data_IF_595633499364
#
_entry.id   IF_595633499364
#
_cell.length_a   1.000
_cell.length_b   1.000
_cell.length_c   1.000
_cell.angle_alpha   90.00
_cell.angle_beta   90.00
_cell.angle_gamma   90.00
#
_symmetry.space_group_name_H-M   'P 1'
#
loop_
_entity.id
_entity.type
_entity.pdbx_description
1 polymer ?
#
# COMPACT_ATOMS: atom_id res chain seq x y z
N UNK A 1 -18.62 10.54 -18.86
CA UNK A 1 -17.67 11.08 -18.30
C UNK A 1 -16.43 9.82 -18.12
N UNK A 2 -15.45 8.89 -18.79
CA UNK A 2 -15.15 8.11 -19.00
C UNK A 2 -13.98 8.03 -17.60
N UNK A 3 -14.39 6.87 -16.84
CA UNK A 3 -13.22 6.32 -15.78
C UNK A 3 -12.38 5.85 -16.43
N UNK A 4 -11.01 6.55 -16.19
CA UNK A 4 -9.50 6.34 -17.20
C UNK A 4 -9.42 5.39 -15.83
N UNK A 5 -9.54 3.62 -16.73
CA UNK A 5 -8.67 2.50 -15.49
C UNK A 5 -7.27 2.60 -15.61
N UNK A 6 -6.93 3.17 -14.70
CA UNK A 6 -5.31 3.55 -14.49
C UNK A 6 -4.75 2.57 -14.08
N UNK A 7 -4.64 1.26 -15.05
CA UNK A 7 -3.25 0.69 -15.26
C UNK A 7 -1.91 1.12 -15.45
N UNK A 8 -0.98 1.62 -14.36
CA UNK A 8 0.57 1.77 -15.15
C UNK A 8 0.83 0.50 -15.89
N UNK A 9 0.99 0.25 -16.91
CA UNK A 9 1.91 -1.18 -17.43
C UNK A 9 2.80 -1.22 -16.22
N UNK A 10 3.19 -2.81 -15.54
CA UNK A 10 3.88 -3.05 -14.83
C UNK A 10 5.24 -3.43 -15.71
N UNK A 11 6.69 -2.65 -15.50
CA UNK A 11 8.00 -3.25 -16.05
C UNK A 11 7.76 -4.62 -15.94
N UNK A 12 8.67 -5.17 -16.74
CA UNK A 12 8.16 -7.04 -16.81
C UNK A 12 9.36 -7.62 -15.01
N UNK A 13 7.98 -7.55 -14.62
CA UNK A 13 8.53 -8.15 -12.80
C UNK A 13 8.85 -9.84 -13.46
N UNK A 14 9.83 -10.63 -13.51
CA UNK A 14 10.46 -11.49 -14.09
C UNK A 14 9.77 -12.79 -12.30
N UNK A 15 9.15 -12.30 -11.60
CA UNK A 15 9.03 -13.06 -10.12
C UNK A 15 7.36 -13.42 -10.09
N UNK A 16 7.04 -14.92 -9.67
CA UNK A 16 6.70 -15.59 -8.77
C UNK A 16 5.66 -14.46 -7.61
N UNK A 17 4.08 -14.19 -7.77
CA UNK A 17 3.51 -12.84 -6.52
C UNK A 17 4.34 -13.37 -5.27
N UNK A 18 3.88 -12.31 -5.22
CA UNK A 18 4.53 -11.84 -3.15
C UNK A 18 3.51 -11.86 -2.26
N UNK A 19 4.32 -11.66 -0.66
CA UNK A 19 3.25 -10.56 0.22
C UNK A 19 3.98 -9.31 0.72
N UNK A 20 3.80 -8.60 0.67
CA UNK A 20 4.23 -7.29 1.99
C UNK A 20 3.86 -7.18 3.49
N UNK A 21 4.29 -6.75 4.54
CA UNK A 21 3.98 -6.46 5.95
C UNK A 21 4.50 -5.38 6.37
N UNK A 22 3.63 -4.64 7.25
CA UNK A 22 4.18 -3.56 8.08
C UNK A 22 3.37 -2.83 8.36
N UNK A 23 4.04 -1.49 9.41
CA UNK A 23 3.18 -1.06 10.58
C UNK A 23 4.06 0.03 11.17
N UNK A 24 3.94 1.08 11.35
CA UNK A 24 4.39 2.51 11.69
C UNK A 24 3.43 3.57 11.97
N UNK A 25 4.27 4.52 11.57
CA UNK A 25 3.28 5.82 11.77
C UNK A 25 3.94 6.87 11.03
N UNK A 26 3.48 7.52 10.25
CA UNK A 26 4.10 8.64 9.37
C UNK A 26 3.91 10.27 10.09
N UNK A 27 3.66 11.40 9.31
CA UNK A 27 2.87 12.76 9.60
C UNK A 27 2.59 13.08 8.62
N UNK A 28 1.08 13.03 8.16
CA UNK A 28 0.12 13.41 7.13
C UNK A 28 0.22 14.39 6.88
N UNK A 29 0.39 15.17 7.79
CA UNK A 29 0.44 16.96 7.56
C UNK A 29 1.70 17.96 8.22
N UNK A 30 2.04 16.85 8.12
CA UNK A 30 4.16 17.47 8.59
C UNK A 30 3.75 17.43 10.60
N UNK A 31 2.94 17.54 11.07
CA UNK A 31 2.72 17.32 12.59
C UNK A 31 2.28 16.50 13.05
N UNK A 32 1.01 16.27 13.07
CA UNK A 32 0.00 15.13 14.01
C UNK A 32 0.76 13.20 13.25
N UNK A 33 0.56 12.67 14.21
CA UNK A 33 1.05 11.07 13.41
C UNK A 33 -0.20 10.45 13.27
N UNK A 34 -0.26 9.80 11.61
CA UNK A 34 -0.85 8.81 11.11
C UNK A 34 -0.58 7.16 11.18
N UNK A 35 -1.15 6.86 12.56
CA UNK A 35 -0.77 5.41 12.62
C UNK A 35 -1.12 4.23 11.61
N UNK A 36 -0.16 3.08 11.41
CA UNK A 36 -1.03 2.46 10.30
C UNK A 36 -0.34 1.05 10.72
N UNK A 37 -1.19 0.14 9.99
CA UNK A 37 -0.63 -1.10 9.97
C UNK A 37 -0.93 -2.09 8.54
N UNK A 38 -0.49 -2.56 8.20
CA UNK A 38 -0.88 -3.27 6.47
C UNK A 38 -0.11 -4.08 6.47
N UNK A 39 -0.54 -4.75 5.20
CA UNK A 39 -0.30 -6.15 4.34
C UNK A 39 -1.53 -6.47 3.48
N UNK A 40 -0.50 -7.49 2.48
CA UNK A 40 -1.27 -6.86 1.00
C UNK A 40 -0.30 -8.43 0.36
N UNK A 41 -1.06 -9.16 0.03
CA UNK A 41 -0.52 -10.07 -1.18
C UNK A 41 -1.16 -11.15 -2.01
N UNK A 42 -0.68 -11.81 -3.05
CA UNK A 42 -1.63 -13.38 -3.38
C UNK A 42 -1.57 -13.96 -2.62
N UNK A 43 -2.85 -14.99 -2.81
CA UNK A 43 -2.61 -15.94 -2.11
C UNK A 43 -2.76 -16.82 -3.15
N UNK A 44 -2.68 -17.98 -3.40
CA UNK A 44 -2.55 -19.33 -4.10
C UNK A 44 -3.88 -19.05 -5.33
N UNK A 45 -3.66 -18.88 -6.40
CA UNK A 45 -4.70 -18.36 -7.44
C UNK A 45 -5.72 -17.34 -7.63
N UNK A 46 -4.80 -16.44 -6.38
CA UNK A 46 -5.51 -14.77 -6.79
C UNK A 46 -4.67 -14.73 -8.46
N UNK A 47 -6.15 -13.66 -8.84
CA UNK A 47 -5.87 -13.21 -10.23
C UNK A 47 -5.56 -13.96 -11.35
N UNK A 48 -6.32 -15.30 -11.19
CA UNK A 48 -6.33 -16.09 -11.90
C UNK A 48 -8.07 -16.87 -12.03
N UNK A 49 -8.20 -17.13 -10.48
CA UNK A 49 -9.35 -18.19 -9.94
C UNK A 49 -10.37 -17.51 -9.41
N UNK A 50 -10.93 -15.94 -9.34
CA UNK A 50 -11.57 -15.38 -8.39
C UNK A 50 -11.28 -15.26 -7.07
N UNK A 51 -10.07 -15.71 -6.66
CA UNK A 51 -9.77 -16.09 -5.37
C UNK A 51 -9.33 -14.82 -5.03
N UNK A 52 -9.92 -14.11 -4.32
CA UNK A 52 -9.28 -12.56 -3.64
C UNK A 52 -7.61 -12.60 -3.47
N UNK A 53 -7.34 -11.61 -3.46
CA UNK A 53 -6.06 -11.36 -2.59
C UNK A 53 -6.53 -11.30 -0.96
N UNK A 54 -5.46 -10.91 -0.16
CA UNK A 54 -4.98 -10.97 1.04
C UNK A 54 -4.78 -9.81 1.48
N UNK A 55 -5.11 -9.49 3.03
CA UNK A 55 -4.52 -8.09 3.30
C UNK A 55 -5.26 -7.82 4.18
N UNK A 56 -4.55 -6.63 5.20
CA UNK A 56 -5.41 -6.21 6.24
C UNK A 56 -5.11 -4.29 6.06
N UNK A 57 -5.62 -3.58 6.48
CA UNK A 57 -5.34 -2.11 6.10
C UNK A 57 -6.14 -1.34 7.90
N UNK A 58 -5.24 -1.11 8.80
CA UNK A 58 -5.83 -0.36 9.76
C UNK A 58 -4.66 1.24 9.69
N UNK A 59 -5.64 2.44 9.54
CA UNK A 59 -5.10 3.50 9.80
C UNK A 59 -5.73 4.57 10.79
N UNK A 60 -5.09 5.55 11.29
CA UNK A 60 -5.77 6.68 12.13
C UNK A 60 -4.71 7.89 11.91
N UNK A 61 -5.47 8.86 11.53
CA UNK A 61 -4.81 10.24 11.38
C UNK A 61 -5.56 11.17 12.33
N UNK A 62 -4.74 11.03 13.37
CA UNK A 62 -4.64 11.73 14.72
C UNK A 62 -4.62 13.51 14.28
N UNK A 63 -4.65 13.79 13.47
CA UNK A 63 -4.90 15.39 13.14
C UNK A 63 -5.99 15.82 12.61
N UNK A 64 -6.98 14.78 11.88
CA UNK A 64 -8.16 15.34 11.95
C UNK A 64 -9.33 14.32 12.80
N UNK A 65 -8.66 13.14 13.04
CA UNK A 65 -8.76 11.92 13.98
C UNK A 65 -10.01 11.27 13.16
N UNK A 66 -9.67 10.65 11.76
CA UNK A 66 -9.81 9.57 10.92
C UNK A 66 -9.46 8.53 11.40
N UNK A 67 -10.15 7.68 11.20
CA UNK A 67 -10.42 5.98 11.61
C UNK A 67 -10.60 5.01 10.21
N UNK A 68 -9.61 4.33 9.65
CA UNK A 68 -9.75 3.88 8.43
C UNK A 68 -9.66 2.24 8.74
N UNK A 69 -10.90 1.16 8.20
CA UNK A 69 -10.93 -0.43 8.83
C UNK A 69 -10.87 -0.86 7.18
N UNK A 70 -10.15 -1.74 6.60
CA UNK A 70 -10.08 -2.42 5.66
C UNK A 70 -11.28 -3.05 5.54
N UNK A 71 -12.18 -3.40 4.56
CA UNK A 71 -13.20 -4.74 4.32
C UNK A 71 -13.22 -5.46 3.63
N UNK A 72 -12.82 -5.39 2.35
CA UNK A 72 -12.26 -5.86 1.11
C UNK A 72 -10.85 -5.66 0.32
N UNK A 73 -9.71 -7.12 -0.22
CA UNK A 73 -8.71 -6.28 -0.96
C UNK A 73 -9.44 -6.59 -2.39
N UNK A 74 -9.27 -5.84 -3.32
CA UNK A 74 -9.49 -5.43 -4.50
C UNK A 74 -8.36 -5.89 -5.46
N UNK A 75 -6.80 -5.31 -4.98
CA UNK A 75 -5.88 -5.56 -5.66
C UNK A 75 -4.51 -5.34 -5.03
N UNK A 76 -3.40 -6.39 -6.05
CA UNK A 76 -1.89 -6.09 -5.31
C UNK A 76 -1.16 -6.32 -6.68
N UNK A 77 -0.13 -5.01 -6.51
CA UNK A 77 0.61 -5.36 -7.76
C UNK A 77 1.98 -4.81 -7.18
N UNK A 78 2.82 -4.82 -7.98
CA UNK A 78 4.49 -3.90 -7.80
C UNK A 78 4.18 -2.82 -8.38
N UNK A 79 5.15 -1.45 -8.00
CA UNK A 79 5.36 -0.44 -8.60
C UNK A 79 7.11 -0.90 -9.01
N UNK A 80 7.44 -0.11 -9.84
CA UNK A 80 9.03 -0.05 -10.65
C UNK A 80 9.30 -1.42 -10.61
N UNK A 81 10.57 -1.37 -10.16
CA UNK A 81 12.07 -2.83 -10.05
C UNK A 81 11.86 -2.89 -8.43
N UNK A 82 11.76 -4.20 -8.34
CA UNK A 82 12.28 -4.92 -6.98
C UNK A 82 13.93 -5.10 -6.84
N UNK A 83 14.76 -5.37 -5.54
CA UNK A 83 15.95 -5.00 -5.17
C UNK A 83 15.84 -6.15 -4.33
N UNK A 84 17.47 -6.47 -3.52
CA UNK A 84 17.61 -7.11 -2.47
C UNK A 84 18.32 -6.45 -1.79
N UNK A 85 18.10 -6.12 -0.47
CA UNK A 85 18.53 -5.61 0.61
C UNK A 85 19.84 -6.78 0.80
N UNK A 86 21.13 -5.63 0.93
CA UNK A 86 22.74 -6.51 1.40
C UNK A 86 22.82 -6.88 2.43
N UNK A 87 22.09 -6.28 3.58
CA UNK A 87 21.97 -6.80 5.01
C UNK A 87 21.50 -8.31 5.41
N UNK A 88 20.14 -8.07 4.48
CA UNK A 88 19.32 -9.50 4.91
C UNK A 88 18.98 -10.13 3.84
N UNK A 89 19.96 -10.02 2.71
CA UNK A 89 19.20 -10.66 1.70
C UNK A 89 17.66 -10.69 1.02
N UNK A 90 16.47 -10.21 1.80
CA UNK A 90 14.96 -9.99 1.73
C UNK A 90 15.14 -9.30 0.35
N UNK A 91 13.93 -10.10 -0.67
CA UNK A 91 13.46 -8.54 -1.55
C UNK A 91 13.52 -7.30 -1.19
N UNK A 92 13.45 -6.14 -1.96
CA UNK A 92 12.91 -4.89 -1.44
C UNK A 92 12.14 -4.59 -2.49
N UNK A 93 11.43 -3.27 -2.57
CA UNK A 93 10.55 -2.53 -3.55
C UNK A 93 9.41 -2.12 -3.43
N UNK A 94 8.35 -1.81 -3.95
CA UNK A 94 7.22 -1.01 -3.83
C UNK A 94 5.89 -1.92 -4.17
N UNK A 95 4.85 -1.85 -3.21
CA UNK A 95 3.44 -2.62 -3.57
C UNK A 95 2.11 -1.52 -3.56
N UNK A 96 1.61 -1.42 -4.31
CA UNK A 96 0.07 -1.23 -4.10
C UNK A 96 -0.80 -2.06 -3.82
N UNK A 97 -1.97 -2.06 -2.60
CA UNK A 97 -2.55 -2.51 -1.61
C UNK A 97 -3.87 -1.70 -2.07
N UNK A 98 -5.15 -2.12 -2.76
CA UNK A 98 -6.30 -1.45 -3.08
C UNK A 98 -7.58 -2.49 -2.20
N UNK A 99 -8.81 -2.04 -1.98
CA UNK A 99 -9.82 -2.24 -1.68
C UNK A 99 -10.80 -1.54 -1.05
N UNK A 100 -11.21 -1.81 -0.56
CA UNK A 100 -12.57 -1.02 0.33
C UNK A 100 -12.42 -1.02 1.64
N UNK A 101 -12.75 -0.14 2.49
CA UNK A 101 -12.68 0.62 3.93
C UNK A 101 -14.08 0.62 4.26
N UNK A 102 -14.10 0.99 5.46
CA UNK A 102 -15.02 1.91 6.39
C UNK A 102 -14.54 2.90 7.00
N UNK A 103 -15.01 4.09 7.36
CA UNK A 103 -14.39 5.55 8.00
C UNK A 103 -15.22 6.19 9.28
N UNK A 104 -14.59 6.25 10.10
CA UNK A 104 -16.11 7.25 11.11
C UNK A 104 -16.21 8.46 10.39
N UNK A 105 -15.59 9.18 9.41
CA UNK A 105 -15.96 10.49 8.83
C UNK A 105 -17.10 10.28 7.73
N UNK A 106 -15.81 9.42 6.75
CA UNK A 106 -17.10 9.29 5.26
C UNK A 106 -17.78 8.23 5.01
N UNK A 107 -17.70 7.27 6.22
CA UNK A 107 -19.19 6.15 5.58
C UNK A 107 -17.59 4.81 4.92
N UNK A 108 -18.31 4.27 3.97
CA UNK A 108 -17.74 3.40 3.13
C UNK A 108 -16.88 4.00 2.19
N UNK A 109 -15.29 3.79 1.84
CA UNK A 109 -15.04 4.37 1.04
C UNK A 109 -14.27 3.01 -0.23
N UNK A 110 -13.45 3.56 -1.62
CA UNK A 110 -12.23 2.35 -1.86
C UNK A 110 -11.13 2.96 -1.41
N UNK A 111 -10.23 2.48 -1.05
CA UNK A 111 -8.16 2.90 -0.63
C UNK A 111 -7.70 2.13 -1.55
N UNK A 112 -6.51 3.51 -1.76
CA UNK A 112 -5.37 2.74 -2.51
C UNK A 112 -4.60 2.91 -1.31
N UNK A 113 -2.79 2.00 -0.88
CA UNK A 113 -1.71 2.08 -0.14
C UNK A 113 -1.35 2.06 -1.15
N UNK A 114 -0.07 2.99 -1.29
CA UNK A 114 1.48 2.67 -1.76
C UNK A 114 2.41 2.54 -0.61
N UNK A 115 3.04 1.52 -0.81
CA UNK A 115 3.97 1.00 0.44
C UNK A 115 5.44 0.16 -0.19
N UNK A 116 6.37 0.94 0.18
CA UNK A 116 7.92 0.65 -0.02
C UNK A 116 8.61 -0.33 0.93
N UNK A 117 9.46 -1.30 0.68
CA UNK A 117 10.02 -1.56 1.52
C UNK A 117 11.81 -1.02 0.71
N UNK A 118 12.38 -0.10 1.30
CA UNK A 118 13.52 0.49 0.93
C UNK A 118 14.77 -0.45 1.54
N UNK A 119 14.84 -2.09 2.42
CA UNK A 119 15.78 -2.71 3.22
C UNK A 119 16.12 -2.26 4.22
N UNK A 120 16.86 -2.50 4.93
CA UNK A 120 17.31 -2.26 6.79
C UNK A 120 18.09 -1.14 6.90
N UNK A 121 17.78 -0.09 7.77
CA UNK A 121 17.09 -0.43 8.83
C UNK A 121 15.08 -0.15 9.13
N UNK A 122 14.97 -0.02 7.50
CA UNK A 122 13.01 0.32 7.59
C UNK A 122 13.26 1.89 7.87
N UNK A 123 14.11 2.86 7.65
CA UNK A 123 13.95 3.45 7.80
C UNK A 123 14.02 4.91 7.07
N UNK A 124 13.78 4.31 5.89
CA UNK A 124 13.82 4.51 4.49
C UNK A 124 12.01 4.16 3.68
N UNK A 125 11.53 2.97 4.44
CA UNK A 125 10.51 2.61 4.25
C UNK A 125 9.46 3.62 3.77
N UNK A 126 8.33 3.69 3.18
CA UNK A 126 7.59 4.70 2.29
C UNK A 126 5.84 4.03 2.62
N UNK A 127 5.04 4.70 3.67
CA UNK A 127 3.45 4.55 3.38
C UNK A 127 2.93 6.00 2.93
N UNK A 128 1.89 5.80 1.75
CA UNK A 128 0.98 6.77 1.69
C UNK A 128 -0.42 6.17 1.49
N UNK A 129 -1.40 6.30 1.67
CA UNK A 129 -3.02 6.31 1.71
C UNK A 129 -3.63 7.57 0.78
N UNK A 130 -4.21 7.08 -0.16
CA UNK A 130 -5.71 7.59 -0.58
C UNK A 130 -7.23 7.04 -0.95
N UNK A 131 -8.21 7.75 0.08
CA UNK A 131 -9.31 7.18 0.01
C UNK A 131 -10.13 8.14 -1.16
N UNK A 132 -10.82 7.43 -1.87
CA UNK A 132 -12.17 7.82 -2.59
C UNK A 132 -13.27 6.91 -2.09
N UNK A 133 -14.29 8.03 -2.61
CA UNK A 133 -16.04 7.89 -1.89
C UNK A 133 -16.67 8.32 -3.82
N UNK A 134 -17.21 6.89 -4.14
CA UNK A 134 -17.58 8.01 -5.74
C UNK A 134 -16.77 8.21 -6.70
N UNK A 135 -15.51 7.95 -6.75
CA UNK A 135 -14.85 8.32 -7.79
C UNK A 135 -13.72 9.55 -7.20
N UNK A 136 -14.33 9.82 -6.15
CA UNK A 136 -13.94 11.80 -5.76
C UNK A 136 -13.09 11.32 -4.93
N UNK A 137 -12.16 11.78 -4.89
CA UNK A 137 -11.05 11.98 -3.48
C UNK A 137 -11.38 12.66 -2.13
N UNK A 138 -11.87 11.89 -1.33
CA UNK A 138 -12.26 12.63 0.48
C UNK A 138 -11.17 12.49 1.23
N UNK A 139 -10.23 12.06 1.01
CA UNK A 139 -8.57 11.94 1.78
C UNK A 139 -7.31 11.82 1.11
N UNK A 140 -6.13 12.39 1.31
CA UNK A 140 -5.00 11.43 0.81
C UNK A 140 -4.21 12.19 1.17
N UNK A 141 -2.79 11.42 1.62
CA UNK A 141 -1.73 11.43 2.05
C UNK A 141 -0.32 11.98 1.09
N UNK A 142 -0.80 11.63 -0.47
CA UNK A 142 -0.04 11.48 -1.51
C UNK A 142 0.15 13.98 -1.54
N UNK A 143 1.71 13.73 -1.67
CA UNK A 143 1.92 14.88 -2.02
C UNK A 143 1.99 14.90 -3.37
N UNK A 144 0.35 15.53 -4.85
CA UNK A 144 0.37 15.95 -5.57
C UNK A 144 1.22 16.89 -6.31
N UNK A 145 1.74 17.73 -5.19
CA UNK A 145 2.88 19.07 -5.92
C UNK A 145 4.17 19.03 -5.93
N UNK A 146 4.08 17.53 -6.00
CA UNK A 146 5.98 17.30 -6.53
C UNK A 146 6.60 17.11 -5.31
N UNK A 147 6.06 16.43 -4.01
CA UNK A 147 6.65 16.27 -2.83
C UNK A 147 7.74 14.40 -3.02
N UNK A 148 8.06 14.59 -1.79
CA UNK A 148 8.19 13.13 -1.74
C UNK A 148 7.16 11.71 -0.59
N UNK A 149 7.68 11.12 -0.77
CA UNK A 149 6.61 9.74 -0.44
C UNK A 149 7.19 9.80 1.27
N UNK A 150 5.76 9.34 2.28
CA UNK A 150 6.38 10.01 3.50
C UNK A 150 7.42 8.79 3.70
N UNK A 151 8.49 8.66 4.39
CA UNK A 151 8.91 7.51 5.34
C UNK A 151 8.59 7.42 6.78
N UNK A 152 9.17 6.14 6.58
CA UNK A 152 8.73 5.85 8.18
C UNK A 152 10.11 6.17 9.03
N UNK A 153 10.84 7.54 9.03
CA UNK A 153 11.97 7.41 9.52
C UNK A 153 12.61 8.55 8.23
N UNK A 154 14.24 8.56 8.85
CA UNK A 154 15.32 9.14 7.79
C UNK A 154 15.20 10.74 7.87
N UNK A 155 14.87 11.49 8.67
CA UNK A 155 14.19 12.45 9.00
C UNK A 155 13.30 13.43 8.81
N UNK A 156 12.32 12.59 8.22
CA UNK A 156 10.86 12.82 8.21
C UNK A 156 10.05 12.48 9.57
N UNK A 157 10.55 12.04 10.41
CA UNK A 157 10.62 11.76 11.87
C UNK A 157 9.74 10.98 12.08
N UNK A 158 9.04 10.48 11.05
CA UNK A 158 8.07 8.94 11.07
C UNK A 158 8.67 7.64 11.85
N UNK A 159 7.87 6.71 11.89
CA UNK A 159 8.86 5.16 12.55
C UNK A 159 8.06 3.99 12.48
N UNK A 160 8.78 3.19 12.06
CA UNK A 160 8.08 1.69 11.76
C UNK A 160 8.99 0.88 10.86
N UNK A 161 8.22 -0.03 10.15
CA UNK A 161 9.05 -1.19 9.27
C UNK A 161 8.24 -1.79 8.59
N UNK A 162 8.36 -1.95 6.93
CA UNK A 162 8.05 -2.60 6.07
C UNK A 162 8.60 -3.81 5.64
N UNK A 163 7.93 -4.75 5.34
CA UNK A 163 9.04 -5.96 4.90
C UNK A 163 8.23 -6.67 3.52
N UNK A 164 9.22 -6.89 2.81
CA UNK A 164 8.50 -7.53 1.58
C UNK A 164 8.93 -8.58 1.44
N UNK A 165 8.25 -9.93 1.18
CA UNK A 165 8.69 -11.12 1.38
C UNK A 165 8.60 -11.84 0.02
N UNK A 166 9.69 -12.86 0.24
CA UNK A 166 9.33 -13.71 -0.83
C UNK A 166 8.50 -14.56 -1.35
N UNK A 167 8.28 -14.52 -2.54
CA UNK A 167 7.34 -15.91 -3.39
C UNK A 167 7.07 -17.09 -2.44
N UNK A 168 6.30 -17.77 -2.00
CA UNK A 168 5.97 -18.85 -1.28
C UNK A 168 5.02 -19.83 -2.20
N UNK A 169 4.56 -20.97 -1.46
CA UNK A 169 3.66 -21.99 -2.21
C UNK A 169 2.07 -21.36 -1.92
N UNK A 170 1.99 -20.49 -1.07
CA UNK A 170 0.87 -20.01 -0.38
C UNK A 170 0.86 -18.53 -1.36
N UNK A 171 1.58 -18.26 -1.87
CA UNK A 171 1.40 -16.73 -2.94
C UNK A 171 1.52 -17.67 -4.45
N UNK A 172 1.40 -18.33 -4.83
CA UNK A 172 1.42 -19.06 -6.37
C UNK A 172 0.27 -17.81 -6.98
N UNK A 173 -0.50 -17.18 -6.78
CA UNK A 173 -1.23 -16.17 -7.81
C UNK A 173 -0.43 -15.53 -8.36
N UNK A 174 -1.35 -14.52 -9.54
CA UNK A 174 -0.66 -13.21 -9.87
C UNK A 174 -1.18 -11.81 -9.53
N UNK A 175 -0.06 -10.74 -9.99
CA UNK A 175 -0.44 -9.33 -9.70
C UNK A 175 -1.69 -9.31 -10.43
N UNK A 176 -2.27 -7.86 -9.73
CA UNK A 176 -3.35 -7.37 -10.56
C UNK A 176 -4.58 -7.05 -9.76
N UNK A 177 -6.04 -6.80 -10.16
CA UNK A 177 -7.31 -6.49 -9.56
C UNK A 177 -7.00 -4.76 -10.02
N UNK A 178 -8.52 -4.10 -9.43
CA UNK A 178 -8.65 -3.63 -9.70
C UNK A 178 -8.47 -2.26 -8.66
N UNK A 179 -7.73 -0.51 -8.76
CA UNK A 179 -7.74 0.08 -7.68
C UNK A 179 -8.41 1.25 -7.79
N UNK A 180 -10.02 0.70 -7.67
CA UNK A 180 -10.62 2.50 -7.72
C UNK A 180 -10.33 3.60 -7.19
N UNK A 181 -9.58 3.96 -5.92
CA UNK A 181 -8.51 4.83 -5.42
C UNK A 181 -7.35 4.94 -5.73
N UNK A 182 -7.05 4.49 -6.82
CA UNK A 182 -5.42 4.70 -7.75
C UNK A 182 -5.16 6.30 -8.22
N UNK A 183 -4.19 6.16 -8.12
CA UNK A 183 -3.57 7.75 -8.50
C UNK A 183 -2.98 7.66 -10.31
#
# INVERSE_FOLDING_TARGET
MAFADITPPPPPFSGKCDFLTGGGFIYPNGTDKGNFGVGGGCKKGSGTNDVPYWGHLEFHDHGVDLNVHMTAITAYFPEGTTGTDPQTGQPTGTRWICGTARTDQFGDVDFAVRVTDAGEPGTADEFDIQLTQNGTIVYSTFDFSGGTFHKLGGGDGGGGNIQLHEPNNSTTGIFGGTCAAGI
#
